data_IF_694039030874
#
_entry.id   IF_694039030874
#
_cell.length_a   1.000
_cell.length_b   1.000
_cell.length_c   1.000
_cell.angle_alpha   90.00
_cell.angle_beta   90.00
_cell.angle_gamma   90.00
#
_symmetry.space_group_name_H-M   'P 1'
#
loop_
_entity.id
_entity.type
_entity.pdbx_description
1 polymer ?
#
# COMPACT_ATOMS: atom_id res chain seq x y z
N UNK A 1 -5.09 -43.19 -6.23
CA UNK A 1 -4.31 -41.89 -6.61
C UNK A 1 -4.14 -41.22 -7.76
N UNK A 2 -4.08 -41.78 -8.97
CA UNK A 2 -4.57 -41.30 -10.28
C UNK A 2 -5.82 -40.31 -10.48
N UNK A 3 -6.68 -39.79 -9.68
CA UNK A 3 -7.38 -39.22 -10.06
C UNK A 3 -7.60 -37.78 -9.25
N UNK A 4 -7.06 -37.73 -8.02
CA UNK A 4 -6.75 -36.73 -7.40
C UNK A 4 -5.75 -35.92 -8.52
N UNK A 5 -4.94 -36.08 -8.91
CA UNK A 5 -4.18 -35.18 -9.69
C UNK A 5 -5.08 -34.66 -11.22
N UNK A 6 -5.95 -35.22 -11.37
CA UNK A 6 -6.67 -34.37 -12.65
C UNK A 6 -7.72 -33.63 -11.98
N UNK A 7 -7.88 -33.65 -10.64
CA UNK A 7 -9.08 -32.05 -10.24
C UNK A 7 -8.27 -31.01 -9.71
N UNK A 8 -6.74 -31.39 -10.03
CA UNK A 8 -6.03 -29.89 -9.72
C UNK A 8 -5.63 -29.26 -11.06
N UNK A 9 -5.23 -29.92 -11.51
CA UNK A 9 -5.34 -29.36 -13.12
C UNK A 9 -6.24 -28.63 -13.83
N UNK A 10 -7.92 -28.92 -13.06
CA UNK A 10 -8.84 -28.36 -13.96
C UNK A 10 -9.11 -26.83 -13.30
N UNK A 11 -8.71 -26.71 -11.73
CA UNK A 11 -8.77 -25.52 -11.74
C UNK A 11 -7.66 -24.23 -11.94
N UNK A 12 -6.68 -24.49 -12.56
CA UNK A 12 -6.14 -23.98 -13.15
C UNK A 12 -6.19 -23.21 -14.75
N UNK A 13 -7.35 -23.82 -15.04
CA UNK A 13 -8.01 -23.21 -16.47
C UNK A 13 -8.80 -22.03 -16.71
N UNK A 14 -9.41 -21.62 -15.75
CA UNK A 14 -9.92 -20.81 -15.23
C UNK A 14 -9.31 -18.94 -15.12
N UNK A 15 -8.40 -18.84 -14.98
CA UNK A 15 -7.81 -17.51 -14.94
C UNK A 15 -8.30 -16.61 -16.75
N UNK A 16 -9.35 -15.85 -16.21
CA UNK A 16 -9.75 -15.19 -17.41
C UNK A 16 -8.47 -13.48 -17.83
N UNK A 17 -7.80 -13.85 -19.05
CA UNK A 17 -6.78 -13.32 -19.05
C UNK A 17 -7.00 -12.10 -19.10
N UNK A 18 -6.85 -11.60 -17.84
CA UNK A 18 -7.14 -9.71 -17.74
C UNK A 18 -6.26 -9.33 -18.44
N UNK A 19 -6.28 -8.81 -19.56
CA UNK A 19 -5.87 -7.97 -20.56
C UNK A 19 -4.36 -6.98 -19.50
N UNK A 20 -3.52 -6.77 -19.38
CA UNK A 20 -2.71 -5.48 -18.86
C UNK A 20 -3.13 -4.62 -19.11
N UNK A 21 -3.38 -3.82 -18.25
CA UNK A 21 -3.85 -2.53 -19.21
C UNK A 21 -3.00 -0.96 -18.38
N UNK A 22 -2.07 -0.64 -18.99
CA UNK A 22 -1.06 0.55 -18.36
C UNK A 22 -1.81 1.63 -18.04
N UNK A 23 -3.32 1.87 -18.73
CA UNK A 23 -3.72 3.03 -18.00
C UNK A 23 -4.65 3.03 -16.28
N UNK A 24 -4.20 1.82 -16.17
CA UNK A 24 -4.59 1.57 -14.42
C UNK A 24 -3.56 1.48 -13.54
N UNK A 25 -2.10 1.47 -13.75
CA UNK A 25 -1.16 1.29 -13.31
C UNK A 25 -0.64 2.75 -12.97
N UNK A 26 -0.22 2.86 -11.32
CA UNK A 26 0.21 3.86 -10.83
C UNK A 26 1.94 3.83 -10.81
N UNK A 27 2.61 4.88 -10.67
CA UNK A 27 3.94 4.66 -10.00
C UNK A 27 4.17 5.28 -8.89
N UNK A 28 4.28 4.98 -7.61
CA UNK A 28 4.16 5.78 -6.55
C UNK A 28 5.36 6.47 -6.16
N UNK A 29 5.77 7.00 -5.31
CA UNK A 29 6.70 7.49 -4.23
C UNK A 29 6.79 6.79 -2.94
N UNK A 30 8.07 7.80 -2.48
CA UNK A 30 8.11 6.94 -1.62
C UNK A 30 6.93 8.06 -0.40
N UNK A 31 6.94 8.52 0.73
CA UNK A 31 6.16 8.96 1.87
C UNK A 31 6.53 9.76 2.20
N UNK A 32 5.76 11.31 2.77
CA UNK A 32 6.16 12.10 3.61
C UNK A 32 5.01 11.88 4.79
N UNK A 33 6.09 11.43 6.15
CA UNK A 33 5.17 11.29 7.03
C UNK A 33 5.19 12.49 8.44
N UNK A 34 3.98 13.11 8.63
CA UNK A 34 4.10 13.56 9.46
C UNK A 34 3.69 13.26 10.80
N UNK A 35 5.07 12.87 11.58
CA UNK A 35 4.88 12.54 13.02
C UNK A 35 3.90 12.61 13.61
N UNK A 36 3.06 13.07 14.74
CA UNK A 36 2.34 13.27 15.56
C UNK A 36 3.41 13.51 17.42
N UNK A 37 4.26 12.50 17.37
CA UNK A 37 5.62 13.19 18.29
C UNK A 37 6.74 13.43 17.48
N UNK A 38 7.04 15.16 17.53
CA UNK A 38 8.17 15.63 16.61
C UNK A 38 9.52 15.46 17.08
N UNK A 39 9.75 15.02 18.41
CA UNK A 39 10.79 14.97 19.51
C UNK A 39 11.17 13.33 19.60
N UNK A 40 11.19 12.91 18.67
CA UNK A 40 11.90 11.10 18.78
C UNK A 40 12.82 11.40 17.36
N UNK A 41 13.61 11.93 16.79
CA UNK A 41 14.33 12.03 15.71
C UNK A 41 13.60 10.94 14.70
N UNK A 42 12.59 11.04 14.06
CA UNK A 42 11.68 9.89 13.25
C UNK A 42 12.02 11.04 11.66
N UNK A 43 12.48 10.18 10.76
CA UNK A 43 12.44 10.96 9.45
C UNK A 43 10.97 11.22 8.82
N UNK A 44 10.89 12.13 8.59
CA UNK A 44 10.00 12.48 7.55
C UNK A 44 9.57 12.30 6.42
N UNK A 45 10.64 12.26 5.55
CA UNK A 45 10.88 12.17 4.26
C UNK A 45 11.20 10.61 4.10
N UNK A 46 10.37 10.05 3.95
CA UNK A 46 10.67 8.72 3.68
C UNK A 46 10.59 8.28 1.72
N UNK A 47 11.71 8.27 1.38
CA UNK A 47 11.90 7.81 -0.05
C UNK A 47 11.50 6.51 -0.46
N UNK A 48 10.95 6.52 -1.35
CA UNK A 48 10.63 5.11 -2.13
C UNK A 48 10.21 5.01 -3.50
N UNK A 49 9.93 3.67 -3.99
CA UNK A 49 9.42 3.36 -4.89
C UNK A 49 8.36 2.21 -5.05
N UNK A 50 6.91 2.17 -5.58
CA UNK A 50 6.06 1.38 -5.79
C UNK A 50 4.96 1.46 -6.64
N UNK A 51 4.47 0.46 -6.77
CA UNK A 51 3.39 0.16 -7.49
C UNK A 51 2.02 0.09 -6.96
N UNK A 52 1.00 0.79 -7.85
CA UNK A 52 -0.46 0.78 -7.41
C UNK A 52 -1.51 0.20 -8.86
N UNK A 53 -2.02 -1.06 -8.86
CA UNK A 53 -2.70 -1.07 -10.11
C UNK A 53 -3.93 -1.76 -9.76
N UNK A 54 -4.89 -0.27 -10.87
CA UNK A 54 -6.35 -0.30 -9.84
C UNK A 54 -7.10 -1.87 -10.87
N UNK A 55 -7.74 -2.53 -9.46
CA UNK A 55 -8.42 -3.60 -10.31
C UNK A 55 -9.59 -2.91 -10.56
N UNK A 56 -10.65 -2.69 -9.77
CA UNK A 56 -12.48 -1.73 -10.29
C UNK A 56 -11.79 -0.71 -9.64
N UNK A 57 -13.08 -0.10 -9.49
CA UNK A 57 -13.11 0.68 -9.17
C UNK A 57 -13.28 1.24 -7.53
N UNK A 58 -13.53 0.05 -6.92
CA UNK A 58 -13.38 0.28 -5.34
C UNK A 58 -11.75 -0.61 -5.07
N UNK A 59 -10.93 -1.26 -5.83
CA UNK A 59 -10.32 -2.01 -5.41
C UNK A 59 -8.65 -1.95 -6.18
N UNK A 60 -7.97 -2.02 -5.25
CA UNK A 60 -6.13 -1.63 -5.98
C UNK A 60 -5.29 -2.42 -5.44
N UNK A 61 -4.36 -3.46 -6.09
CA UNK A 61 -3.24 -3.66 -5.84
C UNK A 61 -2.27 -2.91 -5.44
N UNK A 62 -1.07 -3.46 -4.09
CA UNK A 62 -0.07 -2.28 -4.42
C UNK A 62 1.14 -3.28 -3.70
N UNK A 63 2.09 -2.56 -4.12
CA UNK A 63 3.59 -3.28 -3.53
C UNK A 63 4.82 -2.09 -3.90
N UNK A 64 5.40 -2.27 -2.71
CA UNK A 64 6.76 -1.21 -3.18
C UNK A 64 8.06 -1.02 -1.99
N UNK A 65 8.89 -0.50 -1.99
CA UNK A 65 9.69 -0.52 -1.12
C UNK A 65 10.18 1.21 -0.65
N UNK A 66 10.74 1.40 0.39
CA UNK A 66 10.68 2.38 0.88
C UNK A 66 11.45 2.83 2.21
N UNK A 67 12.23 3.63 2.51
CA UNK A 67 12.61 4.51 3.80
C UNK A 67 12.13 4.54 4.97
N UNK A 68 12.06 3.69 5.56
CA UNK A 68 11.09 4.14 6.85
C UNK A 68 11.71 5.20 8.07
N UNK A 69 10.96 5.49 9.07
CA UNK A 69 10.99 6.57 10.06
C UNK A 69 12.44 6.27 11.05
N UNK A 70 12.42 4.65 11.06
CA UNK A 70 13.51 4.47 11.38
C UNK A 70 14.65 4.29 10.93
N UNK A 71 14.78 4.72 10.06
CA UNK A 71 16.04 4.94 8.59
C UNK A 71 16.52 3.63 8.03
N UNK A 72 15.39 2.43 8.80
CA UNK A 72 15.52 0.98 7.79
C UNK A 72 15.10 1.29 6.46
N UNK A 73 15.44 -0.14 5.86
CA UNK A 73 14.28 -0.24 4.55
C UNK A 73 13.11 -1.17 5.00
N UNK A 74 11.82 -0.52 4.27
CA UNK A 74 10.76 -1.24 4.43
C UNK A 74 10.31 -1.81 3.14
N UNK A 75 9.45 -3.05 2.94
CA UNK A 75 9.02 -3.54 2.26
C UNK A 75 7.48 -3.97 2.05
N UNK A 76 6.47 -3.59 1.32
CA UNK A 76 5.21 -3.39 1.51
C UNK A 76 4.20 -4.33 0.66
N UNK A 77 3.31 -4.97 0.95
CA UNK A 77 2.60 -5.66 -0.31
C UNK A 77 1.19 -5.45 0.35
N UNK A 78 0.05 -4.75 -0.76
CA UNK A 78 -1.49 -4.72 -0.01
C UNK A 78 -2.48 -4.51 -1.10
N UNK A 79 -3.38 -4.00 -0.39
CA UNK A 79 -4.42 -3.86 -1.22
C UNK A 79 -5.41 -2.77 -0.82
N UNK A 80 -5.82 -1.81 -1.58
CA UNK A 80 -6.47 -0.82 -1.25
C UNK A 80 -8.18 -1.17 -1.16
N UNK A 81 -9.27 -0.86 -0.23
CA UNK A 81 -10.79 -0.79 -0.49
C UNK A 81 -10.92 0.42 -0.16
N UNK A 82 -11.77 1.06 -0.91
CA UNK A 82 -12.33 1.97 -1.06
C UNK A 82 -13.51 2.25 -1.67
N UNK A 83 -14.35 2.13 -1.05
CA UNK A 83 -15.92 1.69 -1.46
C UNK A 83 -16.52 3.21 -1.38
N UNK A 84 -16.44 4.38 -1.25
CA UNK A 84 -17.11 5.67 -0.70
C UNK A 84 -16.17 6.68 -1.77
N UNK A 85 -16.78 7.47 -2.80
CA UNK A 85 -16.32 9.04 -2.98
C UNK A 85 -16.54 9.94 -2.44
N UNK A 86 -16.47 11.09 -2.07
CA UNK A 86 -16.80 11.80 -1.44
C UNK A 86 -16.31 13.38 -1.43
N UNK A 87 -16.20 14.23 -2.40
CA UNK A 87 -16.08 15.58 -2.87
C UNK A 87 -14.65 14.99 -3.74
N UNK A 88 -14.40 13.66 -4.31
CA UNK A 88 -13.26 13.56 -5.47
C UNK A 88 -12.32 12.93 -5.00
N UNK A 89 -12.85 12.68 -3.37
CA UNK A 89 -11.61 12.16 -2.73
C UNK A 89 -12.51 10.32 -2.78
N UNK A 90 -11.65 9.39 -2.95
CA UNK A 90 -11.86 7.86 -2.52
C UNK A 90 -11.97 7.77 -1.05
N UNK A 91 -12.28 7.02 -0.62
CA UNK A 91 -12.31 6.76 0.97
C UNK A 91 -12.36 5.45 1.88
N UNK A 92 -11.92 4.97 2.25
CA UNK A 92 -11.75 3.34 2.88
C UNK A 92 -10.13 3.29 2.99
N UNK A 93 -9.81 2.02 3.05
CA UNK A 93 -8.77 1.34 4.23
C UNK A 93 -8.01 0.98 3.28
N UNK A 94 -6.21 0.89 3.48
CA UNK A 94 -5.38 0.08 2.61
C UNK A 94 -5.09 -1.10 3.97
N UNK A 95 -4.88 -2.72 3.79
CA UNK A 95 -4.57 -3.88 4.06
C UNK A 95 -3.11 -4.43 3.79
N UNK A 96 -2.72 -4.73 4.09
CA UNK A 96 -1.19 -5.53 3.76
C UNK A 96 -0.37 -6.30 4.93
N UNK A 97 0.84 -5.88 4.53
CA UNK A 97 1.48 -6.27 5.23
C UNK A 97 2.82 -5.85 4.96
N UNK A 98 3.72 -5.33 5.93
CA UNK A 98 4.94 -4.99 5.82
C UNK A 98 6.43 -5.54 7.19
N UNK A 99 7.63 -4.73 6.30
CA UNK A 99 8.18 -5.29 7.03
C UNK A 99 9.40 -4.03 7.20
N UNK A 100 10.77 -4.05 8.17
CA UNK A 100 11.89 -3.54 8.47
C UNK A 100 11.73 -2.57 9.18
N UNK A 101 10.29 -2.66 10.44
CA UNK A 101 10.88 -1.70 11.57
C UNK A 101 11.37 -2.32 12.42
N UNK A 102 12.43 -1.94 13.20
CA UNK A 102 12.90 -3.18 13.95
C UNK A 102 12.26 -2.99 15.65
N UNK A 103 11.48 -1.92 15.44
CA UNK A 103 10.59 -2.30 17.10
C UNK A 103 9.89 -3.00 16.74
N UNK A 104 9.08 -3.21 15.56
CA UNK A 104 7.59 -4.28 15.20
C UNK A 104 8.59 -5.50 14.68
N UNK A 105 8.53 -6.26 15.26
CA UNK A 105 8.57 -8.12 15.20
C UNK A 105 9.80 -8.08 14.55
N UNK A 106 10.87 -7.35 15.34
CA UNK A 106 12.27 -7.64 14.90
C UNK A 106 12.63 -6.89 13.64
N UNK A 107 11.94 -6.35 12.85
CA UNK A 107 12.01 -6.19 11.82
C UNK A 107 11.27 -7.05 10.03
N UNK A 108 10.98 -7.95 10.97
CA UNK A 108 10.15 -9.06 10.31
C UNK A 108 8.68 -8.36 9.84
N UNK A 109 7.87 -9.55 8.68
CA UNK A 109 6.66 -8.93 8.09
C UNK A 109 5.60 -8.71 9.31
N UNK A 110 4.97 -7.90 9.31
CA UNK A 110 3.58 -7.93 10.18
C UNK A 110 2.88 -7.01 9.02
N UNK A 111 0.87 -7.76 9.84
CA UNK A 111 -0.24 -6.98 9.08
C UNK A 111 0.03 -5.96 9.67
N UNK A 112 -1.03 -4.85 8.57
CA UNK A 112 -1.72 -3.79 8.71
C UNK A 112 -2.65 -3.11 8.43
N UNK A 113 -3.85 -2.22 8.75
CA UNK A 113 -4.66 -1.93 8.57
C UNK A 113 -5.10 -0.71 8.18
N UNK A 114 -4.92 0.50 7.43
CA UNK A 114 -4.37 1.58 8.04
C UNK A 114 -6.11 2.52 6.99
N UNK A 115 -6.79 3.28 7.90
CA UNK A 115 -7.62 4.51 7.00
C UNK A 115 -6.80 4.97 5.88
N UNK A 116 -7.64 5.31 4.94
CA UNK A 116 -6.78 6.02 3.90
C UNK A 116 -7.87 7.23 2.59
N UNK A 117 -7.54 8.18 2.37
CA UNK A 117 -7.99 9.08 1.71
C UNK A 117 -7.45 8.32 0.22
N UNK A 118 -7.43 8.70 -0.88
CA UNK A 118 -7.06 8.84 -2.53
C UNK A 118 -7.61 10.36 -2.94
N UNK A 119 -6.95 11.20 -3.75
CA UNK A 119 -7.64 11.77 -5.15
C UNK A 119 -6.37 11.40 -5.93
N UNK A 120 -7.23 11.14 -7.02
CA UNK A 120 -6.66 11.06 -8.43
C UNK A 120 -7.18 12.08 -9.61
N UNK A 121 -6.48 12.61 -10.18
CA UNK A 121 -6.31 13.41 -11.28
C UNK A 121 -6.02 12.53 -12.82
N UNK A 122 -6.04 13.31 -13.48
CA UNK A 122 -5.75 12.14 -15.10
C UNK A 122 -4.12 11.55 -14.64
N UNK A 123 -3.53 12.41 -14.50
CA UNK A 123 -1.66 11.72 -14.60
C UNK A 123 -1.01 11.96 -13.05
N UNK A 124 -1.37 12.64 -12.23
CA UNK A 124 -1.09 12.52 -10.66
C UNK A 124 -2.29 12.26 -9.92
N UNK A 125 -1.74 11.89 -8.66
CA UNK A 125 -2.59 11.32 -7.48
C UNK A 125 -1.97 11.57 -6.05
N UNK A 126 -2.55 11.27 -5.34
CA UNK A 126 -2.43 11.27 -3.98
C UNK A 126 -2.83 10.25 -3.00
N UNK A 127 -1.88 9.63 -2.01
CA UNK A 127 -2.82 8.87 -0.96
C UNK A 127 -2.63 8.78 -0.08
N UNK A 128 -3.33 9.39 1.34
CA UNK A 128 -2.85 9.96 2.18
C UNK A 128 -3.64 9.06 3.55
N UNK A 129 -2.87 8.32 4.32
CA UNK A 129 -3.07 7.12 5.01
C UNK A 129 -2.82 7.80 6.68
N UNK A 130 -3.39 7.66 7.22
CA UNK A 130 -3.60 7.53 9.09
C UNK A 130 -2.43 6.46 9.61
N UNK A 131 -1.89 6.45 10.04
CA UNK A 131 -1.07 5.73 10.35
C UNK A 131 -1.34 5.31 12.67
N UNK A 132 -1.99 4.74 13.11
CA UNK A 132 -2.29 4.36 14.46
C UNK A 132 -0.77 4.55 15.51
N UNK A 133 -0.49 5.18 16.46
CA UNK A 133 0.50 5.23 17.41
C UNK A 133 0.00 3.97 18.33
N UNK A 134 0.60 2.83 17.94
CA UNK A 134 0.90 1.35 18.63
C UNK A 134 2.19 1.90 19.88
N UNK A 135 1.73 1.69 20.54
CA UNK A 135 2.85 1.56 22.06
C UNK A 135 3.73 0.99 22.02
N UNK A 136 5.10 1.22 22.14
CA UNK A 136 6.18 0.49 21.86
C UNK A 136 6.87 -0.12 20.13
N UNK A 137 5.49 0.62 19.44
CA UNK A 137 6.04 -0.43 18.30
C UNK A 137 5.78 0.85 17.19
N UNK A 138 5.17 1.59 17.04
CA UNK A 138 4.86 2.22 15.86
C UNK A 138 4.45 3.78 16.51
N UNK A 139 5.40 4.63 15.72
CA UNK A 139 4.26 6.00 15.47
C UNK A 139 3.63 6.89 15.20
N UNK A 140 2.67 7.05 15.73
CA UNK A 140 1.22 7.62 14.83
C UNK A 140 1.59 8.81 14.20
N UNK A 141 1.55 9.15 12.80
CA UNK A 141 1.56 9.61 11.70
C UNK A 141 0.47 9.85 10.52
N UNK A 142 0.28 11.30 9.93
CA UNK A 142 -0.42 10.98 8.87
C UNK A 142 0.93 10.92 7.50
N UNK A 143 0.35 10.06 6.84
CA UNK A 143 1.71 9.72 5.81
C UNK A 143 0.82 9.95 4.35
N UNK A 144 1.65 11.07 3.38
CA UNK A 144 1.54 11.42 2.00
C UNK A 144 2.48 10.26 1.23
N UNK A 145 1.75 10.15 -0.03
CA UNK A 145 2.24 9.35 -1.20
C UNK A 145 1.89 9.79 -2.36
N UNK A 146 2.87 10.75 -3.03
CA UNK A 146 2.29 10.98 -4.52
C UNK A 146 2.35 9.75 -5.35
N UNK A 147 1.52 10.00 -5.99
CA UNK A 147 1.73 8.51 -7.81
C UNK A 147 1.85 9.43 -8.83
N UNK A 148 1.81 8.51 -9.74
CA UNK A 148 1.94 9.06 -11.39
C UNK A 148 1.72 8.00 -11.75
N UNK A 149 0.04 8.40 -13.25
CA UNK A 149 -0.16 7.15 -13.61
C UNK A 149 0.66 7.17 -15.19
N UNK A 150 0.79 6.25 -15.14
CA UNK A 150 1.81 5.60 -16.64
C UNK A 150 0.73 6.02 -17.43
N UNK A 151 1.19 6.89 -18.79
CA UNK A 151 0.37 6.90 -20.07
C UNK A 151 0.31 5.64 -21.16
#
# INVERSE_FOLDING_TARGET
MRHLLALALLCCTGWARADFDANRLWVNAGFYSAHFDSDKGLRNANPGLGFEYRLDDRWSATAGRFINSDNAHSTYIGAYFQPWTVAGFKLGVVGGAFNGYPKAFNGGWFPAVLPVASWEGQRFGLNVALVPPLKDRLYGAVSLQLKVRLP
#
